data_IF_749887931093
#
_entry.id   IF_749887931093
#
_cell.length_a   1.000
_cell.length_b   1.000
_cell.length_c   1.000
_cell.angle_alpha   90.00
_cell.angle_beta   90.00
_cell.angle_gamma   90.00
#
_symmetry.space_group_name_H-M   'P 1'
#
loop_
_entity.id
_entity.type
_entity.pdbx_description
1 polymer ?
#
# COMPACT_ATOMS: atom_id res chain seq x y z
N UNK A 1 -6.28 -1.59 -10.02
CA UNK A 1 -4.82 -1.45 -9.34
C UNK A 1 -4.12 -0.57 -8.55
N UNK A 2 -4.06 -1.15 -7.25
CA UNK A 2 -3.10 -0.57 -6.04
C UNK A 2 -1.97 -0.02 -6.38
N UNK A 3 -1.60 1.19 -6.12
CA UNK A 3 -0.03 1.52 -6.36
C UNK A 3 0.41 2.44 -4.78
N UNK A 4 1.40 2.06 -4.39
CA UNK A 4 2.19 2.52 -3.58
C UNK A 4 3.72 3.47 -3.65
N UNK A 5 3.83 4.84 -3.46
CA UNK A 5 5.03 5.16 -3.67
C UNK A 5 6.01 5.77 -2.22
N UNK A 6 6.85 5.11 -2.32
CA UNK A 6 8.04 5.51 -1.75
C UNK A 6 9.39 6.07 -1.42
N UNK A 7 8.95 6.88 -0.28
CA UNK A 7 10.07 7.94 -0.27
C UNK A 7 10.80 7.78 0.89
N UNK A 8 12.34 6.59 0.54
CA UNK A 8 13.10 6.66 1.67
C UNK A 8 13.70 7.77 2.41
N UNK A 9 14.24 7.82 3.64
CA UNK A 9 14.51 9.09 4.54
C UNK A 9 15.33 7.92 5.71
N UNK A 10 16.72 7.47 5.59
CA UNK A 10 16.90 6.43 6.08
C UNK A 10 16.31 4.91 6.62
N UNK A 11 15.68 5.30 8.41
CA UNK A 11 14.67 4.23 8.43
C UNK A 11 13.24 4.46 8.83
N UNK A 12 13.18 5.52 7.57
CA UNK A 12 11.94 6.29 7.83
C UNK A 12 11.50 6.30 6.09
N UNK A 13 10.05 6.17 6.11
CA UNK A 13 9.61 6.30 4.43
C UNK A 13 8.26 7.22 4.73
N UNK A 14 8.04 7.74 3.56
CA UNK A 14 7.23 8.53 3.30
C UNK A 14 6.40 8.39 1.72
N UNK A 15 5.24 8.49 1.63
CA UNK A 15 4.79 8.84 -0.19
C UNK A 15 3.54 8.73 0.37
N UNK A 16 3.17 8.00 -0.76
CA UNK A 16 1.22 8.53 -1.32
C UNK A 16 0.85 7.00 -1.45
N UNK A 17 -0.27 6.43 -1.53
CA UNK A 17 -1.05 4.80 -1.52
C UNK A 17 -2.10 5.43 -2.69
N UNK A 18 -2.59 4.48 -3.85
CA UNK A 18 -3.85 4.41 -4.40
C UNK A 18 -4.13 2.85 -4.58
N UNK A 19 -5.76 2.22 -3.42
CA UNK A 19 -6.29 1.16 -4.10
C UNK A 19 -7.74 2.01 -5.08
N UNK A 20 -7.29 1.37 -6.51
CA UNK A 20 -8.08 1.38 -7.15
C UNK A 20 -9.44 0.32 -6.99
N UNK A 21 -10.70 1.09 -7.03
CA UNK A 21 -11.72 -0.31 -7.61
C UNK A 21 -11.99 -0.60 -8.95
N UNK A 22 -13.04 -1.80 -8.87
CA UNK A 22 -13.14 -2.62 -10.06
C UNK A 22 -14.26 -1.36 -10.68
N UNK A 23 -15.24 -0.63 -9.61
CA UNK A 23 -16.38 0.30 -9.99
C UNK A 23 -16.47 1.89 -10.29
N UNK A 24 -15.16 2.22 -9.45
CA UNK A 24 -15.06 3.80 -9.77
C UNK A 24 -14.14 3.98 -8.84
N UNK A 25 -14.17 5.62 -8.08
CA UNK A 25 -13.42 6.16 -7.54
C UNK A 25 -12.49 5.18 -6.37
N UNK A 26 -11.51 5.09 -6.89
CA UNK A 26 -10.11 4.08 -5.92
C UNK A 26 -10.42 5.10 -4.38
N UNK A 27 -9.52 4.44 -3.73
CA UNK A 27 -9.27 5.65 -2.09
C UNK A 27 -7.95 5.87 -2.56
N UNK A 28 -7.45 7.15 -2.12
CA UNK A 28 -5.99 7.40 -1.92
C UNK A 28 -5.65 8.16 -0.95
N UNK A 29 -4.48 8.27 -0.48
CA UNK A 29 -4.12 9.29 0.73
C UNK A 29 -2.31 9.14 0.81
N UNK A 30 -1.90 9.25 2.03
CA UNK A 30 -0.27 9.48 2.19
C UNK A 30 -0.31 8.25 3.26
N UNK A 31 1.30 8.04 3.05
CA UNK A 31 1.81 6.82 3.97
C UNK A 31 2.94 7.57 4.61
N UNK A 32 2.83 7.14 5.87
CA UNK A 32 4.39 7.16 6.86
C UNK A 32 5.11 5.82 7.03
N UNK A 33 6.03 5.86 7.07
CA UNK A 33 6.72 3.99 7.65
C UNK A 33 8.01 4.06 7.88
N UNK A 34 7.88 2.79 8.47
CA UNK A 34 9.51 2.62 9.03
C UNK A 34 9.69 1.13 9.03
N UNK A 35 10.76 1.25 8.98
CA UNK A 35 11.98 -0.45 8.48
C UNK A 35 12.21 -0.65 10.19
N UNK A 36 11.68 -1.90 10.43
CA UNK A 36 11.92 -2.34 11.52
C UNK A 36 11.89 -3.90 11.82
N UNK A 37 12.96 -4.40 12.01
CA UNK A 37 13.48 -6.38 11.41
C UNK A 37 13.05 -6.79 10.45
N UNK A 38 13.47 -6.22 9.26
CA UNK A 38 13.35 -6.53 8.15
C UNK A 38 11.80 -6.17 7.28
N UNK A 39 11.31 -5.55 8.10
CA UNK A 39 9.46 -5.45 7.57
C UNK A 39 9.42 -3.42 7.51
N UNK A 40 8.52 -3.36 6.27
CA UNK A 40 8.44 -2.05 6.44
C UNK A 40 6.78 -1.78 6.90
N UNK A 41 6.69 -1.49 8.11
CA UNK A 41 5.54 -1.01 8.30
C UNK A 41 4.87 0.31 7.96
N UNK A 42 3.98 0.57 7.58
CA UNK A 42 3.48 1.62 7.15
C UNK A 42 1.78 1.75 7.95
N UNK A 43 1.99 3.37 8.12
CA UNK A 43 0.58 4.09 8.92
C UNK A 43 -0.04 4.80 7.66
N UNK A 44 -1.31 4.80 7.09
CA UNK A 44 -1.96 5.66 6.48
C UNK A 44 -2.94 6.47 6.73
N UNK A 45 -2.74 7.29 6.15
CA UNK A 45 -4.36 8.30 5.70
C UNK A 45 -4.93 8.46 4.61
N UNK A 46 -6.52 9.08 4.09
CA UNK A 46 -7.16 9.08 3.56
C UNK A 46 -7.22 10.60 2.83
N UNK A 47 -7.32 11.14 1.73
CA UNK A 47 -7.33 12.49 1.27
C UNK A 47 -9.24 12.15 1.32
N UNK A 48 -9.64 11.64 0.98
CA UNK A 48 -10.78 11.72 1.14
C UNK A 48 -11.92 11.36 2.93
N UNK A 49 -10.82 11.07 3.60
CA UNK A 49 -11.59 10.36 4.85
C UNK A 49 -12.54 9.79 4.89
N UNK A 50 -12.56 8.47 4.78
CA UNK A 50 -13.18 7.26 4.80
C UNK A 50 -13.11 5.90 5.73
N UNK A 51 -14.57 5.47 6.26
CA UNK A 51 -14.70 4.27 7.24
C UNK A 51 -13.25 3.91 7.54
N UNK A 52 -12.56 3.23 6.40
CA UNK A 52 -11.49 2.71 6.94
C UNK A 52 -9.95 2.84 6.84
N UNK A 53 -10.18 4.45 6.81
CA UNK A 53 -8.58 5.87 6.84
C UNK A 53 -9.07 6.70 7.44
N UNK A 54 -8.21 7.23 8.43
CA UNK A 54 -8.31 8.41 9.07
C UNK A 54 -7.98 9.44 7.91
N UNK A 55 -8.75 10.85 8.00
CA UNK A 55 -8.58 11.68 6.83
C UNK A 55 -6.90 12.47 7.04
N UNK A 56 -6.41 12.56 6.34
CA UNK A 56 -4.82 12.93 6.24
C UNK A 56 -5.48 14.56 6.73
N UNK A 57 -4.36 15.00 7.66
CA UNK A 57 -2.61 14.36 8.19
C UNK A 57 -2.65 13.48 9.56
N UNK A 58 -4.07 12.98 9.42
CA UNK A 58 -4.21 12.13 11.02
C UNK A 58 -3.97 10.83 10.34
N UNK A 59 -3.04 10.01 10.57
CA UNK A 59 -2.83 8.86 10.37
C UNK A 59 -3.52 7.47 11.28
N UNK A 60 -3.59 6.29 10.60
CA UNK A 60 -3.69 5.45 11.28
C UNK A 60 -3.11 5.33 12.59
N UNK A 61 -3.51 4.89 14.06
CA UNK A 61 -3.20 4.68 15.48
C UNK A 61 -1.69 3.52 15.18
N UNK A 62 -2.10 2.55 14.81
CA UNK A 62 -1.02 1.79 14.77
C UNK A 62 -1.06 1.16 13.23
N UNK A 63 0.42 0.24 12.85
CA UNK A 63 0.18 -0.29 11.36
C UNK A 63 -0.56 -1.72 11.15
N UNK A 64 -1.52 -1.52 10.33
CA UNK A 64 -2.56 -2.03 9.75
C UNK A 64 -1.86 -3.13 8.55
N UNK A 65 -0.57 -2.44 7.82
CA UNK A 65 0.07 -3.30 6.80
C UNK A 65 1.37 -2.97 7.15
N UNK A 66 2.12 -3.93 6.47
CA UNK A 66 3.67 -4.26 6.37
C UNK A 66 3.95 -4.40 5.05
N UNK A 67 5.13 -4.13 4.70
CA UNK A 67 5.86 -4.70 3.44
C UNK A 67 7.10 -5.54 3.95
N UNK A 68 7.50 -6.98 3.17
CA UNK A 68 8.49 -7.39 2.81
C UNK A 68 9.20 -7.75 1.44
N UNK A 69 10.45 -6.89 1.32
CA UNK A 69 11.26 -7.53 0.53
C UNK A 69 11.66 -8.54 -0.30
N UNK A 70 11.00 -9.43 -1.10
CA UNK A 70 11.39 -10.34 -1.60
C UNK A 70 11.81 -10.40 -2.95
N UNK A 71 13.26 -10.22 -2.99
CA UNK A 71 14.02 -10.37 -4.26
C UNK A 71 13.59 -8.86 -5.28
N UNK A 72 12.30 -9.70 -5.83
CA UNK A 72 11.89 -8.59 -7.59
C UNK A 72 10.74 -7.94 -6.99
N UNK A 73 10.13 -8.39 -5.84
CA UNK A 73 8.75 -7.88 -5.24
C UNK A 73 8.67 -7.56 -3.67
N UNK A 74 7.59 -7.24 -3.45
CA UNK A 74 7.34 -6.52 -2.20
C UNK A 74 5.91 -8.13 -1.75
N UNK A 75 6.06 -8.65 -1.10
CA UNK A 75 5.03 -9.64 -0.13
C UNK A 75 4.28 -8.07 0.99
N UNK A 76 2.68 -7.82 0.83
CA UNK A 76 2.01 -7.24 1.50
C UNK A 76 1.48 -8.07 2.48
N UNK A 77 1.79 -7.57 4.14
CA UNK A 77 0.93 -8.50 4.82
C UNK A 77 -0.60 -7.13 5.52
N UNK A 78 -1.66 -7.71 6.01
CA UNK A 78 -2.50 -6.59 6.16
C UNK A 78 -3.14 -7.69 7.59
N UNK A 79 -3.32 -6.21 8.51
CA UNK A 79 -4.07 -6.71 9.94
C UNK A 79 -5.57 -7.16 9.78
N UNK A 80 -5.36 -8.49 10.14
CA UNK A 80 -7.17 -9.11 9.98
C UNK A 80 -7.12 -9.22 11.78
N UNK A 81 -8.15 -9.10 11.97
CA UNK A 81 -8.14 -8.70 13.95
C UNK A 81 -6.63 -8.78 14.17
N UNK A 82 -6.53 -9.84 15.35
CA UNK A 82 -4.88 -9.32 15.98
C UNK A 82 -3.58 -10.16 15.56
N UNK A 83 -4.34 -10.66 14.11
CA UNK A 83 -2.74 -11.14 13.05
C UNK A 83 -2.95 -10.59 11.89
N UNK A 84 -1.41 -10.28 11.30
CA UNK A 84 -1.25 -10.37 10.18
C UNK A 84 -1.65 -11.45 9.38
N UNK A 85 -2.10 -11.52 8.19
CA UNK A 85 -1.97 -12.38 6.91
C UNK A 85 -1.29 -11.79 5.94
N UNK A 86 -1.02 -13.27 4.92
CA UNK A 86 -0.16 -12.20 3.70
C UNK A 86 -1.10 -12.09 2.51
N UNK A 87 -1.16 -11.05 1.73
CA UNK A 87 -1.80 -10.43 0.91
C UNK A 87 -1.93 -11.18 -0.43
N UNK A 88 -2.60 -11.72 -1.28
CA UNK A 88 -2.42 -12.57 -2.48
C UNK A 88 -1.63 -11.61 -3.67
N UNK A 89 -1.78 -10.04 -3.18
CA UNK A 89 -1.02 -8.86 -4.24
C UNK A 89 0.53 -9.34 -4.18
N UNK A 90 1.29 -9.27 -5.28
CA UNK A 90 2.47 -8.61 -4.59
C UNK A 90 3.00 -6.98 -5.77
N UNK A 91 3.59 -6.86 -4.96
CA UNK A 91 4.05 -5.41 -5.68
C UNK A 91 5.54 -5.65 -6.52
N UNK A 92 5.70 -5.35 -7.51
CA UNK A 92 6.63 -4.73 -8.91
C UNK A 92 7.44 -3.63 -9.05
N UNK A 93 8.63 -3.44 -8.68
CA UNK A 93 9.10 -2.60 -8.45
C UNK A 93 8.68 -1.82 -10.23
N UNK A 94 8.37 -0.66 -10.16
CA UNK A 94 8.60 -0.08 -11.40
C UNK A 94 8.81 1.42 -11.51
N UNK A 95 9.85 1.50 -12.36
CA UNK A 95 10.40 2.47 -12.75
C UNK A 95 9.36 4.03 -12.71
N UNK A 96 9.70 5.19 -12.63
CA UNK A 96 8.89 6.36 -12.75
C UNK A 96 8.74 6.34 -14.18
N UNK A 97 7.71 6.78 -14.55
CA UNK A 97 7.85 7.29 -16.23
C UNK A 97 7.32 5.74 -17.08
N UNK A 98 7.50 4.54 -16.81
CA UNK A 98 6.60 3.19 -17.69
C UNK A 98 5.09 3.47 -17.34
N UNK A 99 4.19 3.27 -18.07
CA UNK A 99 2.91 2.68 -17.96
C UNK A 99 2.61 1.34 -17.50
N UNK A 100 2.11 1.04 -16.39
CA UNK A 100 1.70 -0.29 -16.02
C UNK A 100 0.50 -0.60 -16.53
N UNK A 101 1.05 -1.95 -17.77
CA UNK A 101 0.26 -2.67 -18.34
C UNK A 101 -1.09 -2.88 -17.34
N UNK A 102 -2.32 -2.10 -17.62
CA UNK A 102 -3.52 -3.12 -17.37
C UNK A 102 -4.08 -4.01 -17.69
N UNK A 103 -3.50 -4.91 -16.91
CA UNK A 103 -4.24 -6.15 -17.66
C UNK A 103 -5.78 -6.50 -17.07
N UNK A 104 -6.73 -6.09 -18.55
CA UNK A 104 -7.87 -6.74 -18.62
C UNK A 104 -7.42 -8.10 -18.43
N UNK A 105 -7.23 -9.19 -17.41
CA UNK A 105 -7.89 -10.19 -17.34
C UNK A 105 -9.31 -10.18 -17.92
N UNK A 106 -9.79 -10.64 -19.06
CA UNK A 106 -10.93 -11.03 -19.12
C UNK A 106 -11.76 -12.29 -18.39
N UNK A 107 -12.59 -11.91 -17.43
CA UNK A 107 -13.31 -12.99 -16.57
C UNK A 107 -13.85 -13.89 -17.77
N UNK A 108 -13.02 -14.96 -17.99
CA UNK A 108 -13.99 -16.08 -18.95
C UNK A 108 -15.24 -16.18 -17.55
N UNK A 109 -16.22 -15.92 -18.20
CA UNK A 109 -17.87 -16.49 -17.91
C UNK A 109 -17.60 -18.25 -18.15
#
# INVERSE_FOLDING_TARGET
MGQFSFIPKGNKVYGSWSEGSPQGQGTSGKLKGEIKNNKLLIWRCSDDGNSLYPECPSYEKEPTRYFIKNQNFLSSYSKYGDKFQEDFMKFHKVKKGIEIPTQKEKCRN
#
